data_IF_111641153095
#
_entry.id   IF_111641153095
#
_cell.length_a   1.000
_cell.length_b   1.000
_cell.length_c   1.000
_cell.angle_alpha   90.00
_cell.angle_beta   90.00
_cell.angle_gamma   90.00
#
_symmetry.space_group_name_H-M   'P 1'
#
loop_
_entity.id
_entity.type
_entity.pdbx_description
1 polymer ?
#
# COMPACT_ATOMS: atom_id res chain seq x y z
N UNK A 1 -12.46 10.68 -7.85
CA UNK A 1 -12.39 11.38 -8.59
C UNK A 1 -13.33 12.72 -7.97
N UNK A 2 -14.37 12.58 -7.26
CA UNK A 2 -15.22 13.60 -6.60
C UNK A 2 -14.58 14.32 -5.91
N UNK A 3 -13.60 13.88 -4.97
CA UNK A 3 -12.77 14.90 -4.03
C UNK A 3 -11.69 15.82 -4.45
N UNK A 4 -11.22 15.51 -5.90
CA UNK A 4 -10.26 16.24 -6.72
C UNK A 4 -10.99 17.26 -7.60
N UNK A 5 -12.32 16.73 -7.70
CA UNK A 5 -12.84 18.08 -8.76
C UNK A 5 -12.65 17.46 -9.65
N UNK A 6 -11.94 15.80 -10.07
CA UNK A 6 -11.75 15.45 -11.16
C UNK A 6 -10.54 15.68 -11.95
N UNK A 7 -9.76 16.74 -11.29
CA UNK A 7 -8.29 16.76 -11.73
C UNK A 7 -7.50 15.35 -11.59
N UNK A 8 -7.83 14.55 -10.43
CA UNK A 8 -6.69 13.22 -9.94
C UNK A 8 -5.93 13.88 -9.19
N UNK A 9 -5.43 12.67 -8.50
CA UNK A 9 -4.77 12.45 -7.20
C UNK A 9 -3.02 12.95 -8.10
N UNK A 10 -2.34 14.29 -6.51
CA UNK A 10 -1.05 14.43 -6.92
C UNK A 10 0.04 13.32 -7.35
N UNK A 11 -0.28 12.43 -6.12
CA UNK A 11 0.24 11.05 -5.76
C UNK A 11 -0.64 10.00 -5.52
N UNK A 12 -0.05 8.98 -5.88
CA UNK A 12 -0.64 7.62 -5.66
C UNK A 12 0.25 6.72 -5.54
N UNK A 13 0.44 5.78 -4.57
CA UNK A 13 0.14 5.12 -3.65
C UNK A 13 -0.12 3.51 -4.00
N UNK A 14 0.23 2.46 -4.65
CA UNK A 14 -0.19 1.15 -4.79
C UNK A 14 0.69 0.39 -4.31
N UNK A 15 -0.26 -0.42 -3.37
CA UNK A 15 0.39 -0.95 -2.12
C UNK A 15 -0.17 -1.87 -1.74
N UNK A 16 -0.40 -2.59 -3.00
CA UNK A 16 -0.83 -3.93 -2.82
C UNK A 16 -0.17 -5.36 -4.03
N UNK A 17 0.33 -4.93 -5.01
CA UNK A 17 1.51 -5.35 -6.17
C UNK A 17 -0.21 -6.12 -6.92
N UNK A 18 -0.66 -5.86 -7.18
CA UNK A 18 -1.55 -5.98 -8.67
C UNK A 18 -1.45 -5.23 -9.52
N UNK A 19 -1.24 -5.79 -10.90
CA UNK A 19 -1.16 -5.25 -12.02
C UNK A 19 -1.98 -4.14 -12.46
N UNK A 20 -3.57 -4.80 -12.09
CA UNK A 20 -4.70 -4.09 -12.60
C UNK A 20 -5.26 -3.21 -12.12
N UNK A 21 -4.58 -3.19 -10.23
CA UNK A 21 -4.41 -2.39 -9.08
C UNK A 21 -3.31 -0.74 -10.13
N UNK A 22 -2.15 -0.64 -10.37
CA UNK A 22 -1.48 -0.17 -10.87
C UNK A 22 -2.25 0.56 -12.11
N UNK A 23 -2.61 -0.23 -13.53
CA UNK A 23 -3.66 0.53 -14.03
C UNK A 23 -4.44 1.66 -13.73
N UNK A 24 -5.08 1.32 -12.45
CA UNK A 24 -6.23 1.85 -11.67
C UNK A 24 -5.31 3.31 -11.26
N UNK A 25 -3.98 2.92 -10.62
CA UNK A 25 -3.51 3.92 -10.01
C UNK A 25 -3.15 4.73 -10.96
N UNK A 26 -2.86 4.30 -12.29
CA UNK A 26 -2.48 5.73 -13.09
C UNK A 26 -3.34 6.11 -13.91
N UNK A 27 -4.87 5.72 -13.79
CA UNK A 27 -6.18 6.76 -14.02
C UNK A 27 -6.32 8.02 -13.47
N UNK A 28 -6.09 7.14 -11.78
CA UNK A 28 -6.37 8.16 -10.80
C UNK A 28 -5.43 9.38 -10.83
N UNK A 29 -4.24 8.96 -11.08
CA UNK A 29 -3.04 10.63 -11.27
C UNK A 29 -3.40 11.29 -12.03
N UNK A 30 -3.35 12.80 -11.44
CA UNK A 30 -3.30 13.57 -12.71
C UNK A 30 -2.15 14.05 -13.55
N UNK A 31 -2.52 14.90 -14.58
CA UNK A 31 -1.25 15.49 -15.04
C UNK A 31 0.01 15.67 -14.17
N UNK A 32 1.09 15.53 -15.10
CA UNK A 32 2.59 15.89 -14.12
C UNK A 32 2.28 14.99 -12.86
N UNK A 33 1.80 14.02 -12.31
CA UNK A 33 1.61 13.33 -11.13
C UNK A 33 2.82 12.46 -10.79
N UNK A 34 2.08 11.48 -9.98
CA UNK A 34 3.42 10.70 -9.60
C UNK A 34 2.80 9.40 -9.20
N UNK A 35 2.95 7.61 -10.05
CA UNK A 35 2.09 6.40 -9.09
C UNK A 35 3.61 6.04 -8.44
N UNK A 36 3.48 5.53 -7.33
CA UNK A 36 4.55 5.13 -6.61
C UNK A 36 4.24 3.13 -6.23
N UNK A 37 4.84 2.48 -7.00
CA UNK A 37 4.57 0.88 -6.57
C UNK A 37 5.52 0.71 -5.73
N UNK A 38 4.38 0.48 -4.20
CA UNK A 38 5.23 0.11 -3.32
C UNK A 38 4.98 -1.22 -2.79
N UNK A 39 3.50 -1.59 -3.21
CA UNK A 39 2.80 -3.26 -3.33
C UNK A 39 3.96 -4.04 -3.97
N UNK A 40 4.69 -5.17 -3.30
CA UNK A 40 4.98 -5.94 -4.22
C UNK A 40 4.60 -7.23 -5.18
N UNK A 41 4.68 -6.94 -6.10
CA UNK A 41 4.22 -7.93 -7.12
C UNK A 41 4.85 -9.34 -7.49
N UNK A 42 3.97 -10.02 -7.45
CA UNK A 42 4.63 -11.48 -8.30
C UNK A 42 5.36 -11.55 -9.50
N UNK A 43 6.55 -12.44 -9.33
CA UNK A 43 7.42 -12.48 -10.05
C UNK A 43 7.22 -12.91 -11.73
N UNK A 44 7.57 -12.47 -12.87
CA UNK A 44 6.81 -12.14 -14.17
C UNK A 44 5.56 -11.03 -14.42
N UNK A 45 4.80 -10.62 -13.13
CA UNK A 45 4.06 -9.86 -13.67
C UNK A 45 4.43 -8.53 -14.86
N UNK A 46 3.34 -8.31 -15.74
CA UNK A 46 3.28 -7.33 -16.50
C UNK A 46 2.29 -6.42 -16.59
N UNK A 47 2.22 -5.27 -16.98
CA UNK A 47 0.97 -4.85 -16.74
C UNK A 47 1.28 -4.11 -18.58
N UNK A 48 0.26 -3.95 -19.09
CA UNK A 48 -0.13 -3.20 -20.74
C UNK A 48 0.06 -2.02 -19.90
N UNK A 49 0.57 -0.95 -20.07
CA UNK A 49 0.17 0.45 -20.23
C UNK A 49 0.07 1.11 -21.54
N UNK A 50 -0.83 2.35 -22.03
CA UNK A 50 -0.52 3.24 -23.19
C UNK A 50 0.71 4.38 -22.52
N UNK A 51 1.51 4.07 -23.79
CA UNK A 51 2.50 5.19 -23.18
C UNK A 51 2.10 6.57 -24.06
N UNK A 52 1.82 5.98 -24.90
CA UNK A 52 1.30 8.12 -25.62
C UNK A 52 0.45 8.85 -24.00
N UNK A 53 -0.55 7.93 -23.40
CA UNK A 53 -1.32 8.59 -21.95
C UNK A 53 -0.27 8.94 -21.13
N UNK A 54 1.09 7.88 -21.01
CA UNK A 54 1.88 8.32 -20.09
C UNK A 54 2.61 9.60 -20.01
N UNK A 55 2.80 9.54 -21.41
CA UNK A 55 3.96 10.45 -21.89
C UNK A 55 2.83 11.85 -22.17
N UNK A 56 1.66 12.08 -22.67
CA UNK A 56 0.69 12.99 -22.72
C UNK A 56 0.57 14.00 -21.32
N UNK A 57 0.42 12.57 -20.35
CA UNK A 57 -0.08 13.24 -18.90
C UNK A 57 1.07 13.65 -18.21
N UNK A 58 2.54 13.24 -18.54
CA UNK A 58 3.31 13.44 -17.71
C UNK A 58 3.57 12.78 -16.43
N UNK A 59 3.05 11.61 -16.84
CA UNK A 59 3.10 10.54 -15.22
C UNK A 59 4.47 10.01 -14.69
N UNK A 60 4.96 10.48 -13.84
CA UNK A 60 6.16 9.35 -13.15
C UNK A 60 5.58 8.14 -12.70
N UNK A 61 6.20 7.08 -12.93
CA UNK A 61 6.01 5.64 -12.64
C UNK A 61 7.36 5.12 -11.50
N UNK A 62 7.37 5.08 -10.34
CA UNK A 62 8.50 4.81 -9.84
C UNK A 62 8.07 3.76 -8.73
N UNK A 63 9.40 2.46 -8.54
CA UNK A 63 9.36 1.89 -8.11
C UNK A 63 9.96 2.10 -6.22
N UNK A 64 9.42 1.17 -5.30
CA UNK A 64 9.69 1.16 -4.24
C UNK A 64 10.09 0.53 -3.70
N UNK A 65 11.26 -0.16 -3.12
CA UNK A 65 11.76 -1.52 -2.12
C UNK A 65 12.33 -0.91 -1.17
N UNK A 66 11.73 -0.90 0.35
CA UNK A 66 12.22 -0.84 1.47
C UNK A 66 13.16 -0.99 1.79
N UNK A 67 14.63 -0.13 1.02
CA UNK A 67 15.79 -0.29 1.38
C UNK A 67 16.17 1.58 1.94
N UNK A 68 17.29 1.08 2.92
CA UNK A 68 18.30 2.33 2.97
C UNK A 68 17.29 3.27 4.20
N UNK A 69 17.34 4.33 4.47
CA UNK A 69 17.45 5.18 5.08
C UNK A 69 15.85 5.47 6.02
N UNK A 70 14.66 4.99 4.80
CA UNK A 70 13.62 5.40 4.99
C UNK A 70 12.53 4.50 6.11
N UNK A 71 13.53 3.16 7.01
CA UNK A 71 13.32 2.72 7.78
C UNK A 71 12.92 3.51 9.29
N UNK A 72 14.55 3.64 9.04
CA UNK A 72 14.54 4.68 10.15
C UNK A 72 13.74 5.91 10.58
N UNK A 73 13.32 6.51 9.36
CA UNK A 73 12.43 7.82 9.22
C UNK A 73 11.45 7.40 9.77
N UNK A 74 10.82 6.00 9.09
CA UNK A 74 9.66 5.58 9.57
C UNK A 74 9.06 5.72 10.68
N UNK A 75 9.96 4.91 11.56
CA UNK A 75 9.96 4.31 13.01
C UNK A 75 10.19 5.60 13.99
N UNK A 76 10.81 7.18 13.29
CA UNK A 76 10.78 8.10 13.82
C UNK A 76 9.68 8.93 14.24
N UNK A 77 8.62 8.55 12.80
CA UNK A 77 7.29 8.95 12.58
C UNK A 77 6.48 8.20 13.63
N UNK A 78 6.40 7.15 14.12
CA UNK A 78 5.83 6.02 14.51
C UNK A 78 4.91 6.67 15.78
N UNK A 79 5.57 7.42 16.85
CA UNK A 79 5.13 7.70 18.08
C UNK A 79 3.81 9.02 17.51
N UNK A 80 4.33 9.78 16.50
CA UNK A 80 3.10 11.20 16.06
C UNK A 80 2.01 10.61 15.30
N UNK A 81 2.34 9.16 14.76
CA UNK A 81 1.02 8.50 13.80
C UNK A 81 -0.30 7.72 14.32
N UNK A 82 -0.21 7.35 15.77
CA UNK A 82 -1.53 6.58 16.36
C UNK A 82 -1.53 5.34 15.75
N UNK A 83 -0.56 4.95 15.70
CA UNK A 83 -0.66 3.05 14.28
C UNK A 83 -1.00 2.47 15.38
N UNK A 84 -0.74 2.04 16.76
CA UNK A 84 -1.44 1.58 17.99
C UNK A 84 -3.16 1.17 17.38
N UNK A 85 -3.54 2.53 16.89
CA UNK A 85 -5.29 2.20 16.72
C UNK A 85 -5.58 1.68 15.40
N UNK A 86 -4.35 1.13 14.55
CA UNK A 86 -4.13 0.08 13.93
C UNK A 86 -4.41 -1.34 14.02
N UNK A 87 -3.96 -1.51 15.08
CA UNK A 87 -4.44 -3.12 15.86
C UNK A 87 -5.80 -2.82 16.02
N UNK A 88 -6.50 -4.10 15.04
CA UNK A 88 -8.29 -4.23 15.34
C UNK A 88 -8.19 -5.55 16.34
N UNK A 89 -7.53 -6.75 16.18
CA UNK A 89 -7.29 -7.58 16.92
C UNK A 89 -6.02 -8.08 17.52
N UNK A 90 -5.66 -8.99 18.43
CA UNK A 90 -5.16 -10.01 19.30
C UNK A 90 -5.10 -11.04 19.64
N UNK A 91 -4.44 -11.75 19.50
CA UNK A 91 -4.39 -13.13 19.51
C UNK A 91 -3.41 -14.03 20.18
N UNK A 92 -3.24 -14.70 20.98
CA UNK A 92 -1.89 -15.61 21.89
C UNK A 92 -1.61 -16.49 20.57
N UNK A 93 -0.63 -17.01 21.25
CA UNK A 93 0.09 -17.72 19.99
C UNK A 93 -0.38 -19.08 19.92
N UNK A 94 -1.16 -19.42 20.69
CA UNK A 94 -1.71 -20.94 20.89
C UNK A 94 -3.03 -21.00 19.84
N UNK A 95 -3.73 -19.80 19.70
CA UNK A 95 -4.31 -19.39 18.77
C UNK A 95 -3.72 -18.80 17.71
N UNK A 96 -3.03 -19.18 17.46
CA UNK A 96 -2.60 -18.91 16.02
C UNK A 96 -3.18 -19.14 14.46
N UNK A 97 -3.96 -20.57 14.58
CA UNK A 97 -4.53 -20.45 13.55
C UNK A 97 -6.09 -19.72 13.16
N UNK A 98 -6.60 -19.43 14.58
CA UNK A 98 -7.87 -18.20 14.28
C UNK A 98 -7.72 -16.95 14.06
N UNK A 99 -5.94 -16.46 14.52
CA UNK A 99 -5.59 -15.30 14.17
C UNK A 99 -5.50 -15.47 12.41
N UNK A 100 -5.15 -16.45 11.57
CA UNK A 100 -5.13 -16.23 10.60
C UNK A 100 -6.40 -16.19 9.83
N UNK A 101 -7.45 -17.32 10.32
CA UNK A 101 -8.59 -17.20 9.76
C UNK A 101 -9.20 -16.15 9.93
N UNK A 102 -9.29 -15.23 10.97
CA UNK A 102 -9.50 -14.07 11.39
C UNK A 102 -9.05 -12.66 10.45
N UNK A 103 -7.53 -13.27 10.23
CA UNK A 103 -6.78 -12.28 8.81
C UNK A 103 -7.73 -12.56 7.21
N UNK A 104 -7.56 -13.84 7.31
CA UNK A 104 -7.49 -14.35 5.88
C UNK A 104 -9.45 -13.70 5.11
N UNK A 105 -10.55 -13.58 6.06
CA UNK A 105 -11.63 -13.14 6.45
C UNK A 105 -11.75 -12.02 6.15
N UNK A 106 -10.71 -10.87 6.28
CA UNK A 106 -11.04 -9.40 5.91
C UNK A 106 -10.99 -8.67 6.95
N UNK A 107 -10.85 -9.38 8.13
CA UNK A 107 -11.81 -8.54 9.18
C UNK A 107 -10.91 -7.70 9.68
N UNK A 108 -11.20 -6.57 9.87
CA UNK A 108 -10.13 -5.83 10.97
C UNK A 108 -8.98 -4.85 9.99
N UNK A 109 -8.44 -4.43 10.50
CA UNK A 109 -6.77 -3.64 9.93
C UNK A 109 -5.96 -4.96 9.77
N UNK A 110 -5.27 -4.91 10.90
CA UNK A 110 -4.19 -5.42 11.98
C UNK A 110 -4.57 -6.66 12.88
N UNK A 111 -4.20 -7.91 12.43
CA UNK A 111 -4.04 -8.98 13.23
C UNK A 111 -2.84 -9.13 14.14
N UNK A 112 -2.53 -9.08 15.23
CA UNK A 112 -1.29 -9.07 15.88
C UNK A 112 -1.66 -10.64 16.66
N UNK A 113 -0.62 -11.66 17.34
CA UNK A 113 0.18 -12.14 17.63
C UNK A 113 0.89 -11.75 19.10
N UNK A 114 0.58 -12.76 20.21
CA UNK A 114 1.33 -11.76 21.36
C UNK A 114 1.45 -13.33 22.00
N UNK A 115 3.40 -13.45 21.71
CA UNK A 115 3.62 -14.61 22.44
C UNK A 115 3.06 -14.98 23.84
N UNK A 116 2.94 -15.84 24.26
CA UNK A 116 2.95 -16.04 25.88
C UNK A 116 3.35 -15.41 27.17
N UNK A 117 3.28 -14.93 27.66
CA UNK A 117 4.00 -14.20 29.17
C UNK A 117 4.54 -12.60 28.61
N UNK A 118 3.54 -11.77 27.22
CA UNK A 118 3.78 -10.19 27.38
C UNK A 118 2.56 -10.01 27.27
#
# INVERSE_FOLDING_TARGET
MALTRGRGADVVCEAVGRPDLVAQSVALTRFAGIVNLVGVSPQGSRLPLDLLDVQYREIRIGGVFGRGTAFHRALALLPSLGVERLVTARFPLDRIAEAFAHAAAGKGIKTVITPAGA
#
